data_IF_534218473595
#
_entry.id   IF_534218473595
#
_cell.length_a   1.000
_cell.length_b   1.000
_cell.length_c   1.000
_cell.angle_alpha   90.00
_cell.angle_beta   90.00
_cell.angle_gamma   90.00
#
_symmetry.space_group_name_H-M   'P 1'
#
loop_
_entity.id
_entity.type
_entity.pdbx_description
1 polymer ?
#
# COMPACT_ATOMS: atom_id res chain seq x y z
N UNK A 1 -12.30 -11.42 18.51
CA UNK A 1 -10.91 -10.92 18.94
C UNK A 1 -10.80 -9.99 17.72
N UNK A 2 -10.12 -9.07 18.61
CA UNK A 2 -9.87 -8.00 17.27
C UNK A 2 -8.63 -8.25 16.29
N UNK A 3 -9.26 -7.54 15.15
CA UNK A 3 -7.95 -7.21 13.79
C UNK A 3 -8.38 -6.43 13.55
N UNK A 4 -7.18 -5.58 12.82
CA UNK A 4 -7.20 -4.31 12.69
C UNK A 4 -7.81 -4.29 11.15
N UNK A 5 -7.52 -5.88 10.59
CA UNK A 5 -8.38 -6.32 8.51
C UNK A 5 -9.28 -5.88 8.65
N UNK A 6 -10.25 -6.23 9.93
CA UNK A 6 -11.78 -6.72 9.63
C UNK A 6 -12.25 -5.67 10.95
N UNK A 7 -11.94 -4.93 11.47
CA UNK A 7 -12.48 -4.33 12.78
C UNK A 7 -12.38 -2.97 12.53
N UNK A 8 -12.08 -2.40 11.07
CA UNK A 8 -12.59 -0.99 10.85
C UNK A 8 -13.91 -1.12 10.18
N UNK A 9 -14.72 0.16 10.67
CA UNK A 9 -15.99 0.50 10.37
C UNK A 9 -16.12 -0.14 8.63
N UNK A 10 -17.06 -0.65 7.56
CA UNK A 10 -17.29 -0.25 6.31
C UNK A 10 -17.36 1.04 5.72
N UNK A 11 -18.12 1.91 6.37
CA UNK A 11 -18.52 3.08 6.28
C UNK A 11 -17.06 4.04 6.11
N UNK A 12 -16.01 4.00 6.90
CA UNK A 12 -14.86 4.43 6.68
C UNK A 12 -13.55 3.41 5.67
N UNK A 13 -14.20 3.12 4.40
CA UNK A 13 -13.44 2.44 3.60
C UNK A 13 -13.84 2.91 2.19
N UNK A 14 -14.36 3.37 1.11
CA UNK A 14 -14.61 3.54 0.15
C UNK A 14 -13.47 3.65 -1.19
N UNK A 15 -13.31 3.74 -2.06
CA UNK A 15 -12.14 3.40 -3.78
C UNK A 15 -11.47 4.94 -3.52
N UNK A 16 -12.21 6.30 -2.65
CA UNK A 16 -11.88 7.60 -2.95
C UNK A 16 -11.41 8.14 -1.55
N UNK A 17 -11.98 7.35 -0.50
CA UNK A 17 -11.56 7.92 0.07
C UNK A 17 -11.23 6.88 1.85
N UNK A 18 -9.99 6.41 2.02
CA UNK A 18 -10.19 5.29 3.08
C UNK A 18 -9.23 5.13 4.19
N UNK A 19 -9.19 4.49 4.92
CA UNK A 19 -8.06 4.15 6.30
C UNK A 19 -6.79 3.36 5.68
N UNK A 20 -5.62 3.81 5.57
CA UNK A 20 -4.58 3.06 5.66
C UNK A 20 -3.93 2.65 7.14
N UNK A 21 -3.73 1.60 7.12
CA UNK A 21 -2.77 1.09 8.56
C UNK A 21 -1.35 1.30 7.90
N UNK A 22 -0.93 1.67 8.65
CA UNK A 22 0.94 1.81 8.39
C UNK A 22 1.73 1.16 8.65
N UNK A 23 1.99 -0.18 8.21
CA UNK A 23 3.02 -1.00 8.59
C UNK A 23 4.70 -1.09 8.66
N UNK A 24 5.05 0.08 7.65
CA UNK A 24 6.30 0.47 7.10
C UNK A 24 6.52 1.82 7.41
N UNK A 25 7.35 2.45 8.04
CA UNK A 25 7.94 3.98 8.32
C UNK A 25 8.87 4.37 6.78
N UNK A 26 8.11 5.09 6.28
CA UNK A 26 9.26 5.73 5.05
C UNK A 26 10.89 6.05 5.79
N UNK A 27 11.64 5.50 4.51
CA UNK A 27 13.08 5.35 5.09
C UNK A 27 13.54 3.95 6.22
N UNK A 28 12.73 2.94 6.12
CA UNK A 28 12.34 1.52 6.76
C UNK A 28 13.14 0.72 5.82
N UNK A 29 14.10 -0.15 6.58
CA UNK A 29 14.79 -1.49 5.74
C UNK A 29 14.11 -2.51 6.77
N UNK A 30 13.06 -2.32 7.83
CA UNK A 30 12.46 -3.16 8.42
C UNK A 30 11.22 -3.45 8.10
N UNK A 31 11.50 -4.74 7.26
CA UNK A 31 9.43 -5.21 6.50
C UNK A 31 8.61 -5.69 7.27
N UNK A 32 7.63 -5.12 7.81
CA UNK A 32 6.87 -5.84 8.81
C UNK A 32 5.84 -6.12 7.91
N UNK A 33 4.74 -7.11 7.80
CA UNK A 33 3.49 -7.18 7.05
C UNK A 33 2.61 -7.68 8.48
N UNK A 34 1.28 -7.70 8.28
CA UNK A 34 0.05 -7.97 9.03
C UNK A 34 -0.20 -9.32 9.27
N UNK A 35 0.36 -9.81 10.53
CA UNK A 35 0.20 -11.28 11.23
C UNK A 35 -1.64 -11.58 11.34
N UNK A 36 -2.24 -12.18 10.12
CA UNK A 36 -3.92 -12.46 9.84
C UNK A 36 -4.06 -12.92 11.16
N UNK A 37 -3.12 -13.52 11.81
CA UNK A 37 -3.58 -14.40 12.92
C UNK A 37 -4.17 -13.73 14.56
N UNK A 38 -3.29 -12.94 14.37
CA UNK A 38 -3.52 -11.84 15.51
C UNK A 38 -4.00 -10.19 15.63
N UNK A 39 -3.83 -9.58 14.48
CA UNK A 39 -4.08 -8.66 13.90
C UNK A 39 -3.22 -7.09 13.98
N UNK A 40 -1.85 -7.67 14.70
CA UNK A 40 -0.70 -6.88 14.75
C UNK A 40 0.30 -6.89 13.62
N UNK A 41 1.32 -6.43 13.75
CA UNK A 41 2.35 -6.54 12.75
C UNK A 41 3.39 -7.56 13.23
N UNK A 42 4.10 -8.18 12.37
CA UNK A 42 5.13 -8.74 12.41
C UNK A 42 6.54 -8.51 11.38
N UNK A 43 7.20 -8.95 12.00
CA UNK A 43 8.75 -8.45 11.35
C UNK A 43 8.98 -9.51 10.27
N UNK A 44 8.75 -9.92 8.90
CA UNK A 44 9.35 -10.82 8.21
C UNK A 44 10.09 -10.85 8.17
N UNK A 45 11.37 -9.57 7.67
CA UNK A 45 12.91 -9.68 7.99
C UNK A 45 13.08 -7.98 7.19
N UNK A 46 14.57 -7.95 7.63
CA UNK A 46 15.77 -6.45 7.65
C UNK A 46 15.64 -7.03 6.49
N UNK A 47 15.42 -6.28 5.21
CA UNK A 47 15.83 -6.06 3.96
C UNK A 47 16.93 -6.41 3.34
N UNK A 48 17.54 -7.11 2.45
CA UNK A 48 18.42 -7.52 2.34
C UNK A 48 19.74 -7.10 1.23
N UNK A 49 19.20 -6.09 0.58
CA UNK A 49 19.61 -4.93 0.01
C UNK A 49 19.92 -3.50 0.87
N UNK A 50 20.36 -2.33 -0.10
CA UNK A 50 20.94 -1.12 0.55
C UNK A 50 19.40 -0.10 0.38
N UNK A 51 18.52 -0.73 -0.34
CA UNK A 51 17.27 -0.64 -0.39
C UNK A 51 16.40 -0.13 0.80
N UNK A 52 16.02 0.64 0.85
CA UNK A 52 14.56 0.76 2.23
C UNK A 52 13.47 1.99 1.09
N UNK A 53 12.27 1.66 2.59
CA UNK A 53 10.86 2.03 1.46
C UNK A 53 10.69 3.78 0.98
N UNK A 54 10.32 3.31 -0.16
CA UNK A 54 10.57 4.98 -0.62
C UNK A 54 9.27 5.99 -0.03
N UNK A 55 8.57 5.41 0.62
CA UNK A 55 7.36 6.15 1.30
C UNK A 55 6.43 5.38 2.03
N UNK A 56 6.15 5.99 2.83
CA UNK A 56 5.07 4.92 4.18
C UNK A 56 4.73 4.25 3.91
N UNK A 57 4.07 2.74 4.27
CA UNK A 57 3.42 1.65 3.47
C UNK A 57 2.97 0.82 4.40
N UNK A 58 1.84 0.66 4.14
CA UNK A 58 0.55 0.10 4.82
C UNK A 58 -0.52 -0.89 3.53
N UNK A 59 -1.23 -1.03 4.38
CA UNK A 59 -2.28 -1.45 3.37
C UNK A 59 -3.82 -0.98 3.95
N UNK A 60 -4.92 -1.13 3.19
CA UNK A 60 -6.24 -0.69 3.35
C UNK A 60 -7.11 -1.67 4.13
N UNK A 61 -7.64 -1.92 5.12
CA UNK A 61 -8.53 -2.20 5.58
C UNK A 61 -9.65 -3.40 5.16
N UNK A 62 -10.58 -4.05 4.83
CA UNK A 62 -11.44 -4.73 4.40
C UNK A 62 -11.37 -4.65 2.88
N UNK A 63 -10.04 -4.98 2.71
CA UNK A 63 -9.47 -5.21 1.43
C UNK A 63 -9.34 -6.56 0.97
N UNK A 64 -9.39 -7.57 -0.53
CA UNK A 64 -8.82 -8.14 -0.52
C UNK A 64 -8.23 -8.59 -1.62
N UNK A 65 -7.02 -8.72 -2.37
CA UNK A 65 -6.19 -8.55 -3.11
C UNK A 65 -6.22 -10.11 -3.57
N UNK A 66 -5.52 -10.29 -4.75
CA UNK A 66 -5.57 -11.34 -5.53
C UNK A 66 -4.41 -12.55 -4.79
N UNK A 67 -3.18 -12.12 -4.10
CA UNK A 67 -2.66 -12.43 -3.41
C UNK A 67 -2.73 -13.45 -2.51
N UNK A 68 -3.81 -12.97 -1.81
CA UNK A 68 -4.53 -13.42 -0.53
C UNK A 68 -4.40 -12.61 0.80
N UNK A 69 -3.69 -11.19 0.17
CA UNK A 69 -3.63 -10.31 1.11
C UNK A 69 -4.46 -8.88 0.95
N UNK A 70 -4.17 -8.60 2.44
CA UNK A 70 -5.12 -6.58 1.83
C UNK A 70 -4.54 -5.94 0.93
N UNK A 71 -5.01 -5.30 0.29
CA UNK A 71 -4.51 -4.32 -0.87
C UNK A 71 -3.61 -3.24 -0.13
N UNK A 72 -2.12 -3.47 -0.43
CA UNK A 72 -0.92 -2.31 -0.17
C UNK A 72 -1.09 -0.60 -0.95
N UNK A 73 -0.75 -0.01 -0.12
CA UNK A 73 -0.56 1.28 -0.44
C UNK A 73 0.69 1.81 -0.07
N UNK A 74 1.09 2.63 -0.71
CA UNK A 74 2.32 3.52 -0.76
C UNK A 74 1.78 5.12 -0.58
N UNK A 75 1.78 5.42 0.75
CA UNK A 75 1.25 6.49 1.21
C UNK A 75 2.90 7.92 1.12
N UNK A 76 2.08 8.96 -0.21
CA UNK A 76 3.11 10.11 -0.03
C UNK A 76 2.68 10.89 0.77
N UNK A 77 3.89 11.55 1.83
CA UNK A 77 3.65 12.53 3.33
C UNK A 77 4.88 13.26 3.64
N UNK A 78 5.15 13.91 4.05
CA UNK A 78 5.42 15.02 4.58
C UNK A 78 6.42 14.45 5.44
N UNK A 79 6.08 13.44 5.98
CA UNK A 79 6.58 12.89 7.26
C UNK A 79 6.61 11.14 7.53
N UNK A 80 7.49 11.04 8.01
CA UNK A 80 7.50 9.32 8.33
C UNK A 80 6.56 9.07 9.82
N UNK A 81 5.73 8.09 9.23
CA UNK A 81 4.77 8.11 10.27
C UNK A 81 5.07 6.44 10.92
N UNK A 82 4.34 6.65 11.93
CA UNK A 82 4.45 5.45 13.11
C UNK A 82 3.97 3.75 12.22
N UNK A 83 4.18 2.90 12.38
CA UNK A 83 3.59 1.88 12.59
C UNK A 83 2.14 0.98 13.48
N UNK A 84 1.73 0.67 13.01
CA UNK A 84 0.03 0.61 13.44
C UNK A 84 -0.93 1.95 13.24
N UNK A 85 -0.52 2.99 12.95
CA UNK A 85 -1.26 4.40 13.14
C UNK A 85 -2.15 3.76 12.11
N UNK A 86 -3.65 4.64 12.25
CA UNK A 86 -4.94 4.89 10.93
C UNK A 86 -4.81 6.49 10.06
N UNK A 87 -4.35 6.37 9.16
CA UNK A 87 -4.45 7.19 8.26
C UNK A 87 -5.20 7.34 7.34
N UNK A 88 -5.81 8.71 7.44
CA UNK A 88 -7.34 8.81 6.32
C UNK A 88 -6.83 9.39 5.06
N UNK A 89 -6.74 8.39 3.76
CA UNK A 89 -5.79 8.76 2.71
C UNK A 89 -6.58 8.65 1.11
N UNK A 90 -6.58 9.01 0.29
CA UNK A 90 -6.90 9.39 -1.01
C UNK A 90 -6.17 8.87 -2.39
N UNK A 91 -6.45 8.24 -2.91
CA UNK A 91 -5.74 7.37 -4.24
C UNK A 91 -5.21 8.41 -5.19
N UNK A 92 -4.26 8.28 -5.64
CA UNK A 92 -3.74 9.29 -6.96
C UNK A 92 -3.37 8.45 -8.03
N UNK A 93 -3.06 7.25 -7.63
CA UNK A 93 -2.00 6.42 -8.47
C UNK A 93 -2.32 5.04 -8.27
N UNK A 94 -1.34 4.10 -9.12
CA UNK A 94 -1.22 2.57 -8.63
C UNK A 94 -0.12 1.93 -9.66
N UNK A 95 0.71 1.30 -8.61
CA UNK A 95 2.22 0.41 -9.20
C UNK A 95 1.46 -1.23 -9.48
N UNK A 96 1.16 -1.34 -10.76
CA UNK A 96 1.08 -3.21 -11.23
C UNK A 96 2.10 -3.54 -10.67
N UNK A 97 2.09 -4.77 -10.46
CA UNK A 97 3.64 -5.81 -10.13
C UNK A 97 3.09 -6.97 -10.26
N UNK A 98 3.74 -8.01 -10.68
CA UNK A 98 3.99 -9.73 -10.72
C UNK A 98 5.26 -10.12 -9.26
N UNK A 99 4.55 -10.64 -8.47
CA UNK A 99 5.73 -11.13 -7.69
C UNK A 99 5.26 -12.89 -7.03
N UNK A 100 5.89 -13.59 -7.45
CA UNK A 100 5.38 -15.05 -7.38
C UNK A 100 4.53 -15.21 -8.71
N UNK A 101 4.31 -15.03 -9.49
CA UNK A 101 3.32 -15.33 -10.32
C UNK A 101 1.87 -14.46 -10.38
N UNK A 102 2.02 -13.77 -9.20
CA UNK A 102 0.48 -13.05 -8.93
C UNK A 102 0.51 -11.73 -8.83
N UNK A 103 -1.12 -10.97 -8.94
CA UNK A 103 -0.64 -9.57 -9.28
C UNK A 103 -0.33 -9.18 -7.83
N UNK A 104 0.54 -8.23 -7.63
CA UNK A 104 0.82 -7.95 -6.71
C UNK A 104 0.51 -5.91 -6.76
N UNK A 105 -0.26 -5.43 -6.74
CA UNK A 105 -0.77 -3.89 -6.80
C UNK A 105 -0.32 -3.15 -5.65
N UNK A 106 0.12 -1.97 -6.09
CA UNK A 106 0.24 -1.20 -4.97
C UNK A 106 -0.34 0.00 -4.52
N UNK A 107 -1.28 0.68 -4.15
CA UNK A 107 -1.90 2.10 -4.71
C UNK A 107 -0.94 3.07 -4.17
N UNK A 108 -0.73 4.22 -4.87
CA UNK A 108 -0.63 4.99 -4.00
C UNK A 108 -1.16 6.32 -4.04
N UNK A 109 -1.27 6.73 -2.59
CA UNK A 109 -1.86 7.94 -1.96
C UNK A 109 -1.02 8.86 -0.94
N UNK A 110 -2.41 10.10 -0.88
CA UNK A 110 -2.21 11.05 -0.33
C UNK A 110 -2.58 10.80 1.32
N UNK A 111 -2.41 11.42 2.35
CA UNK A 111 -3.28 11.71 3.44
C UNK A 111 -3.87 13.20 3.25
N UNK A 112 -5.33 13.35 3.34
CA UNK A 112 -6.50 14.24 3.67
C UNK A 112 -5.52 14.98 4.32
N UNK A 113 -4.87 15.08 5.42
CA UNK A 113 -4.45 16.25 6.52
C UNK A 113 -3.20 16.23 6.18
N UNK A 114 -2.47 16.04 5.41
CA UNK A 114 -0.87 16.36 4.58
C UNK A 114 -1.13 18.06 3.80
N UNK A 115 -0.79 19.08 4.75
CA UNK A 115 -1.14 20.28 3.71
C UNK A 115 -0.18 20.96 2.62
N UNK A 116 1.04 19.63 2.73
CA UNK A 116 2.06 20.11 1.43
C UNK A 116 1.21 18.88 0.15
N UNK A 117 0.71 18.31 0.71
CA UNK A 117 0.42 17.35 -0.48
C UNK A 117 -0.93 17.13 -1.10
N UNK A 118 -2.06 17.32 0.26
CA UNK A 118 -3.40 17.38 -0.12
C UNK A 118 -4.09 18.43 -0.93
N UNK A 119 -3.36 19.34 -2.14
CA UNK A 119 -3.84 19.91 -3.32
C UNK A 119 -3.62 18.92 -4.56
N UNK A 120 -2.92 17.33 -4.31
CA UNK A 120 -2.85 17.10 -5.55
C UNK A 120 -3.66 16.00 -5.49
N UNK A 121 -3.95 15.79 -7.04
CA UNK A 121 -5.38 14.56 -7.30
C UNK A 121 -4.94 13.38 -7.90
N UNK A 122 -3.72 13.70 -8.75
CA UNK A 122 -2.92 12.80 -9.64
C UNK A 122 -1.80 12.63 -9.44
N UNK A 123 -0.99 11.66 -10.37
CA UNK A 123 0.10 11.64 -10.18
C UNK A 123 1.30 12.49 -11.32
N UNK A 124 0.68 13.08 -12.54
CA UNK A 124 0.88 13.95 -13.08
C UNK A 124 1.16 15.32 -12.95
N UNK A 125 0.60 15.79 -11.46
CA UNK A 125 1.10 16.89 -10.98
C UNK A 125 2.07 17.03 -10.27
N UNK A 126 3.10 15.47 -9.92
CA UNK A 126 4.34 15.41 -9.09
C UNK A 126 5.39 15.21 -9.81
N UNK A 127 6.14 15.35 -9.65
CA UNK A 127 7.77 15.13 -10.42
C UNK A 127 7.52 13.74 -10.39
N UNK A 128 8.05 13.38 -11.53
CA UNK A 128 7.94 11.55 -12.22
C UNK A 128 8.76 10.81 -11.17
N UNK A 129 10.14 11.69 -10.51
CA UNK A 129 11.50 11.08 -10.46
C UNK A 129 10.63 10.05 -8.93
N UNK A 130 9.44 10.50 -8.77
CA UNK A 130 8.69 10.48 -6.81
C UNK A 130 8.56 8.99 -7.18
N UNK A 131 8.30 8.84 -8.82
CA UNK A 131 7.45 7.15 -8.92
C UNK A 131 8.47 6.40 -9.43
N UNK A 132 9.84 6.67 -10.41
CA UNK A 132 10.52 6.11 -10.67
C UNK A 132 11.26 5.49 -9.43
N UNK A 133 11.37 6.50 -7.84
CA UNK A 133 12.08 5.79 -7.33
C UNK A 133 11.14 4.37 -6.36
N UNK A 134 10.08 5.22 -6.84
CA UNK A 134 8.92 3.69 -6.12
C UNK A 134 9.04 2.29 -7.27
N UNK A 135 9.22 2.47 -8.40
CA UNK A 135 9.29 1.01 -9.09
C UNK A 135 10.45 0.93 -9.17
N UNK A 136 11.89 1.54 -9.33
CA UNK A 136 13.29 1.00 -8.71
C UNK A 136 13.16 0.05 -7.67
N UNK A 137 12.57 0.60 -6.37
CA UNK A 137 12.68 0.08 -5.30
C UNK A 137 11.68 -1.25 -5.45
N UNK A 138 10.79 -1.56 -5.84
CA UNK A 138 10.06 -2.94 -6.18
C UNK A 138 10.68 -3.81 -6.99
N UNK A 139 11.38 -3.11 -8.29
CA UNK A 139 12.61 -3.92 -8.73
C UNK A 139 13.23 -4.68 -8.62
N UNK A 140 14.14 -3.98 -7.30
CA UNK A 140 15.48 -4.66 -6.91
C UNK A 140 15.37 -5.01 -5.46
N UNK A 141 14.06 -4.60 -4.46
CA UNK A 141 14.02 -4.74 -3.31
C UNK A 141 14.38 -6.82 -2.66
N UNK A 142 14.08 -7.31 -3.44
CA UNK A 142 14.60 -8.88 -3.52
C UNK A 142 15.77 -9.74 -3.92
N UNK A 143 16.14 -8.51 -4.83
CA UNK A 143 17.72 -9.16 -5.67
C UNK A 143 18.49 -10.12 -4.74
N UNK A 144 18.78 -9.24 -3.56
CA UNK A 144 19.59 -10.44 -2.89
C UNK A 144 19.32 -11.68 -2.44
N UNK A 145 17.53 -12.10 -2.29
CA UNK A 145 16.99 -13.07 -1.64
C UNK A 145 16.99 -13.74 -3.14
N UNK A 146 17.53 -13.90 -4.01
CA UNK A 146 17.44 -14.35 -5.44
C UNK A 146 16.28 -14.94 -5.99
N UNK A 147 15.58 -13.91 -5.67
CA UNK A 147 13.64 -13.50 -5.95
C UNK A 147 13.45 -12.83 -7.36
N UNK A 148 13.18 -12.27 -8.12
CA UNK A 148 12.57 -11.58 -9.30
C UNK A 148 11.19 -11.25 -9.09
N UNK A 149 11.31 -9.85 -9.65
CA UNK A 149 10.03 -9.18 -9.37
C UNK A 149 9.77 -8.19 -10.76
N UNK A 150 8.77 -8.31 -11.10
CA UNK A 150 8.11 -8.02 -12.43
C UNK A 150 7.07 -6.52 -12.65
N UNK A 151 7.68 -5.26 -12.54
CA UNK A 151 7.25 -4.07 -12.33
C UNK A 151 6.56 -3.32 -13.67
N UNK A 152 5.20 -3.02 -13.71
CA UNK A 152 4.94 -2.34 -14.83
C UNK A 152 4.79 -0.72 -14.80
N UNK A 153 4.30 0.19 -15.75
CA UNK A 153 4.22 1.21 -15.88
C UNK A 153 3.37 1.87 -14.30
N UNK A 154 3.44 2.95 -14.40
CA UNK A 154 2.38 3.26 -12.70
C UNK A 154 1.61 3.88 -13.55
N UNK A 155 -0.20 3.66 -13.31
CA UNK A 155 -0.93 4.28 -13.56
C UNK A 155 -1.53 5.43 -12.75
N UNK A 156 -2.64 5.97 -13.29
CA UNK A 156 -3.76 6.97 -12.53
C UNK A 156 -4.54 6.68 -11.74
N UNK A 157 -5.29 7.38 -11.65
CA UNK A 157 -6.18 7.57 -10.30
C UNK A 157 -7.42 7.11 -10.49
N UNK A 158 -8.02 7.06 -11.54
CA UNK A 158 -9.16 6.02 -12.55
C UNK A 158 -8.68 4.65 -11.96
N UNK A 159 -7.56 4.14 -12.46
CA UNK A 159 -7.33 2.73 -12.26
C UNK A 159 -7.00 1.92 -11.00
N UNK A 160 -6.45 3.39 -10.22
CA UNK A 160 -6.26 2.86 -8.49
C UNK A 160 -7.97 2.49 -8.31
N UNK A 161 -8.88 3.86 -8.43
CA UNK A 161 -10.29 3.55 -8.15
C UNK A 161 -10.52 2.08 -8.39
N UNK A 162 -10.47 2.11 -9.19
CA UNK A 162 -11.29 0.06 -10.70
C UNK A 162 -10.74 -0.52 -9.02
N UNK A 163 -9.38 -0.67 -8.76
CA UNK A 163 -8.55 -1.76 -8.22
C UNK A 163 -9.04 -1.97 -6.57
N UNK A 164 -9.30 -0.66 -5.97
CA UNK A 164 -9.43 -0.44 -4.99
C UNK A 164 -11.17 -0.64 -4.59
N UNK A 165 -11.65 -0.80 -6.00
CA UNK A 165 -13.33 -1.13 -5.95
C UNK A 165 -13.31 -2.54 -6.17
N UNK A 166 -12.60 -3.37 -6.78
CA UNK A 166 -12.50 -4.96 -6.74
C UNK A 166 -12.08 -5.22 -5.62
N UNK A 167 -11.59 -4.22 -5.06
CA UNK A 167 -10.80 -5.35 -3.69
C UNK A 167 -11.47 -5.42 -2.41
N UNK A 168 -12.47 -4.17 -2.50
CA UNK A 168 -13.45 -4.15 -1.46
C UNK A 168 -14.69 -5.12 -1.97
N UNK A 169 -14.57 -5.08 -3.05
CA UNK A 169 -16.19 -6.36 -3.11
C UNK A 169 -15.60 -8.15 -3.50
N UNK A 170 -14.36 -8.21 -3.55
CA UNK A 170 -13.54 -9.45 -3.05
C UNK A 170 -13.92 -9.64 -1.79
N UNK A 171 -13.17 -8.27 -0.71
CA UNK A 171 -13.13 -9.28 0.55
C UNK A 171 -14.33 -9.05 1.29
N UNK A 172 -15.94 -8.33 0.75
CA UNK A 172 -17.30 -8.77 0.99
C UNK A 172 -17.39 -10.01 0.84
N UNK A 173 -17.29 -10.43 -0.60
CA UNK A 173 -17.30 -11.89 -1.45
C UNK A 173 -16.87 -13.15 -0.11
N UNK A 174 -15.88 -12.45 0.38
CA UNK A 174 -15.01 -13.79 1.16
C UNK A 174 -15.40 -13.66 2.47
N UNK A 175 -15.58 -12.48 3.02
CA UNK A 175 -15.59 -11.99 4.40
C UNK A 175 -16.88 -12.18 5.20
N UNK A 176 -17.65 -11.56 4.47
CA UNK A 176 -19.17 -11.39 4.95
C UNK A 176 -20.22 -11.87 4.18
N UNK A 177 -20.05 -13.04 4.30
CA UNK A 177 -21.50 -13.84 4.09
C UNK A 177 -22.74 -14.10 5.55
#
# INVERSE_FOLDING_TARGET
>A
MSNIWHDISPKRITPEDFICVIEITKGSKKKYELDKETGYIILDRILYTSTHYPANYGFIPRTYGDDGDPLDVLLICNQALEPMSLVRAYPIGVISMIDNGRFDEKIIAIPFNDPNYNQYTGIDQLPKHIFDEMTHFFKVYKNLENKDTAVDEVQGRTEAIRIISEAIDHYIESFCK
#
